data_IF_799956154347
#
_entry.id   IF_799956154347
#
_cell.length_a   1.000
_cell.length_b   1.000
_cell.length_c   1.000
_cell.angle_alpha   90.00
_cell.angle_beta   90.00
_cell.angle_gamma   90.00
#
_symmetry.space_group_name_H-M   'P 1'
#
loop_
_entity.id
_entity.type
_entity.pdbx_description
1 polymer ?
#
# COMPACT_ATOMS: atom_id res chain seq x y z
N UNK A 1 18.97 -0.04 -40.65
CA UNK A 1 18.35 0.85 -38.86
C UNK A 1 19.49 1.02 -38.26
N UNK A 2 20.42 0.38 -37.80
CA UNK A 2 21.30 0.13 -36.81
C UNK A 2 22.60 1.40 -37.34
N UNK A 3 22.81 0.99 -38.86
CA UNK A 3 24.06 2.21 -39.24
C UNK A 3 23.33 3.49 -39.49
N UNK A 4 21.80 3.55 -39.96
CA UNK A 4 21.40 4.28 -40.08
C UNK A 4 21.16 5.69 -38.73
N UNK A 5 20.88 4.84 -37.13
CA UNK A 5 20.85 5.45 -36.00
C UNK A 5 22.44 5.80 -35.75
N UNK A 6 23.35 5.07 -35.81
CA UNK A 6 24.57 4.98 -35.51
C UNK A 6 24.53 4.14 -34.12
N UNK A 7 23.37 3.21 -34.25
CA UNK A 7 23.09 2.71 -32.64
C UNK A 7 23.63 1.12 -33.13
N UNK A 8 24.33 0.51 -32.10
CA UNK A 8 24.65 -0.90 -32.19
C UNK A 8 23.64 -2.02 -32.32
N UNK A 9 24.14 -3.20 -32.86
CA UNK A 9 22.75 -3.98 -33.75
C UNK A 9 21.93 -4.18 -32.66
N UNK A 10 22.77 -4.48 -31.45
CA UNK A 10 22.04 -5.88 -29.98
C UNK A 10 20.98 -4.59 -29.18
N UNK A 11 21.12 -3.08 -29.32
CA UNK A 11 20.53 -2.06 -28.66
C UNK A 11 19.04 -2.03 -29.67
N UNK A 12 18.81 -1.90 -31.31
CA UNK A 12 18.16 -2.14 -32.08
C UNK A 12 17.21 -3.47 -31.69
N UNK A 13 18.02 -4.52 -31.59
CA UNK A 13 17.05 -5.74 -31.17
C UNK A 13 16.47 -5.83 -30.21
N UNK A 14 17.24 -5.19 -29.08
CA UNK A 14 16.89 -5.54 -27.89
C UNK A 14 15.59 -4.57 -27.95
N UNK A 15 15.12 -3.32 -28.33
CA UNK A 15 14.13 -2.44 -28.63
C UNK A 15 12.85 -2.87 -29.40
N UNK A 16 13.37 -3.83 -30.46
CA UNK A 16 12.51 -4.37 -30.87
C UNK A 16 11.67 -5.62 -30.40
N UNK A 17 12.00 -6.36 -29.58
CA UNK A 17 11.75 -7.34 -28.99
C UNK A 17 11.13 -6.98 -27.70
N UNK A 18 11.56 -5.62 -26.94
CA UNK A 18 10.37 -5.58 -26.20
C UNK A 18 9.34 -4.69 -26.66
N UNK A 19 9.53 -4.09 -27.93
CA UNK A 19 8.08 -3.01 -28.62
C UNK A 19 6.95 -5.11 -29.19
N UNK A 20 7.91 -5.85 -29.94
CA UNK A 20 7.00 -6.86 -29.51
C UNK A 20 6.60 -8.10 -28.32
N UNK A 21 6.92 -7.81 -27.27
CA UNK A 21 6.14 -8.17 -26.19
C UNK A 21 5.14 -7.06 -25.36
N UNK A 22 5.30 -5.74 -25.76
CA UNK A 22 4.15 -4.88 -25.63
C UNK A 22 3.00 -4.96 -26.44
N UNK A 23 3.51 -5.58 -27.63
CA UNK A 23 2.66 -5.85 -28.87
C UNK A 23 2.54 -4.82 -29.74
N UNK A 24 3.21 -3.76 -29.81
CA UNK A 24 3.04 -2.99 -30.77
C UNK A 24 4.01 -2.73 -32.04
N UNK A 25 4.52 -4.02 -32.37
CA UNK A 25 5.61 -4.86 -33.49
C UNK A 25 4.77 -5.98 -33.64
N UNK A 26 4.64 -6.41 -34.80
CA UNK A 26 4.37 -7.99 -35.40
C UNK A 26 5.68 -8.59 -35.82
N UNK A 27 6.73 -9.66 -35.67
CA UNK A 27 7.29 -10.01 -36.73
C UNK A 27 6.12 -11.29 -37.26
N UNK A 28 6.79 -11.38 -38.91
CA UNK A 28 6.54 -12.50 -39.82
C UNK A 28 7.60 -12.71 -40.61
N UNK A 29 7.67 -14.09 -40.22
CA UNK A 29 9.27 -14.49 -40.27
C UNK A 29 9.21 -14.74 -42.39
N UNK A 30 10.66 -13.94 -42.58
CA UNK A 30 10.59 -13.86 -44.08
C UNK A 30 9.97 -12.69 -44.65
N UNK A 31 9.27 -11.83 -43.94
CA UNK A 31 8.65 -10.54 -44.56
C UNK A 31 9.34 -9.21 -43.43
N UNK A 32 9.94 -9.55 -42.11
CA UNK A 32 10.17 -8.55 -41.86
C UNK A 32 9.13 -8.29 -40.17
N UNK A 33 9.40 -7.06 -40.16
CA UNK A 33 8.56 -6.35 -38.25
C UNK A 33 7.84 -5.43 -39.16
N UNK A 34 6.25 -5.26 -38.89
CA UNK A 34 5.14 -4.38 -38.90
C UNK A 34 5.14 -3.92 -37.75
N UNK A 35 4.25 -2.42 -37.94
CA UNK A 35 3.51 -2.17 -36.20
C UNK A 35 1.96 -2.71 -36.78
N UNK A 36 1.59 -3.25 -35.49
CA UNK A 36 0.39 -3.97 -35.18
C UNK A 36 -0.29 -2.87 -34.93
N UNK A 37 -1.43 -3.20 -35.97
CA UNK A 37 -2.76 -2.37 -36.09
C UNK A 37 -3.60 -2.63 -34.69
N UNK A 38 -3.41 -1.69 -34.00
CA UNK A 38 -4.55 -1.92 -32.63
C UNK A 38 -5.69 -0.73 -32.27
N UNK A 39 -6.69 -1.71 -32.41
CA UNK A 39 -7.98 -0.99 -32.42
C UNK A 39 -8.12 -0.30 -30.52
N UNK A 40 -7.21 -0.11 -30.17
CA UNK A 40 -7.28 0.23 -28.72
C UNK A 40 -5.68 0.73 -28.00
N UNK A 41 -5.72 2.09 -27.20
CA UNK A 41 -4.44 1.95 -26.82
C UNK A 41 -4.70 1.15 -24.99
N UNK A 42 -3.12 1.04 -24.62
CA UNK A 42 -2.95 -0.08 -23.86
C UNK A 42 -3.38 0.83 -21.81
N UNK A 43 -3.36 2.15 -22.58
CA UNK A 43 -4.44 2.48 -21.71
C UNK A 43 -5.56 3.14 -21.73
N UNK A 44 -6.49 2.89 -21.30
CA UNK A 44 -7.88 3.14 -22.01
C UNK A 44 -8.19 4.61 -22.08
N UNK A 45 -7.64 4.95 -22.62
CA UNK A 45 -7.52 6.76 -23.32
C UNK A 45 -7.78 6.47 -24.60
N UNK A 46 -9.50 6.10 -25.22
CA UNK A 46 -9.57 6.34 -26.11
C UNK A 46 -9.63 8.16 -26.27
N UNK A 47 -8.44 8.30 -26.84
CA UNK A 47 -8.02 10.17 -27.03
C UNK A 47 -9.34 10.85 -28.15
N UNK A 48 -10.55 10.75 -27.12
CA UNK A 48 -11.62 11.13 -27.74
C UNK A 48 -11.23 13.19 -26.45
N UNK A 49 -11.15 13.91 -27.62
CA UNK A 49 -11.05 15.36 -27.21
C UNK A 49 -12.38 15.93 -26.32
N UNK A 50 -13.06 14.88 -25.42
CA UNK A 50 -13.97 15.51 -24.85
C UNK A 50 -12.33 16.25 -23.59
N UNK A 51 -12.77 17.90 -23.41
CA UNK A 51 -12.36 18.49 -22.91
C UNK A 51 -12.91 18.18 -21.37
N UNK A 52 -12.06 17.13 -20.21
CA UNK A 52 -12.61 16.90 -19.12
C UNK A 52 -12.79 17.61 -18.73
N UNK A 53 -13.38 18.85 -17.42
CA UNK A 53 -13.14 19.63 -17.07
C UNK A 53 -11.89 19.19 -16.33
N UNK A 54 -10.53 20.07 -16.11
CA UNK A 54 -9.21 19.71 -15.73
C UNK A 54 -10.11 19.39 -14.01
N UNK A 55 -9.81 18.19 -13.79
CA UNK A 55 -9.98 17.89 -12.33
C UNK A 55 -9.99 19.06 -11.56
N UNK A 56 -10.97 19.61 -11.27
CA UNK A 56 -11.26 20.22 -10.18
C UNK A 56 -10.66 19.95 -8.85
N UNK A 57 -9.18 20.21 -8.48
CA UNK A 57 -8.41 19.68 -7.47
C UNK A 57 -8.96 19.91 -6.32
N UNK A 58 -9.69 18.16 -5.83
CA UNK A 58 -10.19 18.27 -3.94
C UNK A 58 -9.77 18.63 -3.41
N UNK A 59 -9.61 20.53 -3.04
CA UNK A 59 -9.17 20.95 -2.57
C UNK A 59 -9.81 21.01 -1.25
N UNK A 60 -8.98 20.01 -0.46
CA UNK A 60 -9.44 19.94 1.37
C UNK A 60 -10.02 21.31 1.88
N UNK A 61 -10.73 21.59 2.07
CA UNK A 61 -11.51 22.64 3.08
C UNK A 61 -10.11 23.35 4.04
N UNK A 62 -10.14 24.47 4.26
CA UNK A 62 -9.21 25.33 4.93
C UNK A 62 -9.33 24.41 6.17
N UNK A 63 -10.38 23.81 6.62
CA UNK A 63 -10.25 23.34 8.12
C UNK A 63 -9.44 22.10 7.67
N UNK A 64 -9.83 21.49 7.15
CA UNK A 64 -9.53 20.40 6.97
C UNK A 64 -7.93 19.91 6.47
N UNK A 65 -7.38 21.07 5.58
CA UNK A 65 -5.58 20.92 5.27
C UNK A 65 -5.06 21.13 6.29
N UNK A 66 -5.57 22.50 7.16
CA UNK A 66 -5.30 23.00 8.44
C UNK A 66 -4.24 21.30 9.47
N UNK A 67 -6.08 20.40 9.58
CA UNK A 67 -5.94 19.29 10.27
C UNK A 67 -5.32 18.01 9.68
N UNK A 68 -5.11 17.92 8.22
CA UNK A 68 -4.50 16.94 7.01
C UNK A 68 -2.87 16.72 7.39
N UNK A 69 -2.40 17.65 7.97
CA UNK A 69 -1.20 17.10 8.36
C UNK A 69 -1.09 16.54 10.05
N UNK A 70 -1.06 15.24 9.98
CA UNK A 70 -1.20 14.53 11.46
C UNK A 70 0.61 15.12 11.89
N UNK A 71 0.25 16.31 12.74
CA UNK A 71 1.12 16.66 13.98
C UNK A 71 1.78 16.03 14.43
N UNK A 72 2.95 15.41 14.63
CA UNK A 72 3.20 14.31 15.19
C UNK A 72 3.26 14.66 16.56
N UNK A 73 2.36 14.12 17.43
CA UNK A 73 1.85 14.39 18.30
C UNK A 73 2.68 14.43 19.58
N UNK A 74 3.15 15.99 20.05
CA UNK A 74 4.26 15.69 20.98
C UNK A 74 3.65 15.73 22.36
N UNK A 75 4.03 13.98 22.68
CA UNK A 75 3.65 13.15 24.08
C UNK A 75 4.07 14.49 25.15
N UNK A 76 4.51 15.26 25.27
CA UNK A 76 4.92 16.00 26.33
C UNK A 76 4.27 17.04 26.12
N UNK A 77 3.15 17.44 25.93
CA UNK A 77 1.49 17.96 25.63
C UNK A 77 0.43 17.44 25.30
N UNK A 78 0.33 16.37 26.26
CA UNK A 78 -1.15 15.50 26.58
C UNK A 78 -1.96 16.53 27.31
N UNK A 79 -2.46 17.94 26.37
CA UNK A 79 -3.81 18.37 27.25
C UNK A 79 -4.62 17.58 27.64
N UNK A 80 -5.33 18.01 29.08
CA UNK A 80 -6.87 17.53 29.21
C UNK A 80 -7.61 17.41 28.00
N UNK A 81 -8.35 16.49 27.63
CA UNK A 81 -9.27 16.72 26.29
C UNK A 81 -8.83 16.22 25.13
N UNK A 82 -8.08 15.99 24.86
CA UNK A 82 -7.46 15.97 23.54
C UNK A 82 -7.78 14.64 23.02
N UNK A 83 -8.86 14.39 21.52
CA UNK A 83 -9.46 13.11 21.05
C UNK A 83 -8.38 12.78 20.48
N UNK A 84 -8.60 10.67 20.98
CA UNK A 84 -7.60 10.05 20.14
C UNK A 84 -6.49 9.70 20.51
N UNK A 85 -6.36 10.51 21.73
CA UNK A 85 -4.70 10.48 22.80
C UNK A 85 -4.92 9.41 23.58
N UNK A 86 -4.42 7.93 23.86
CA UNK A 86 -4.46 7.61 25.17
C UNK A 86 -4.40 8.30 26.10
N UNK A 87 -4.79 8.12 27.27
CA UNK A 87 -3.64 7.91 28.38
C UNK A 87 -2.63 7.32 28.67
N UNK A 88 -1.03 7.61 29.21
CA UNK A 88 -0.16 6.64 28.94
C UNK A 88 0.68 6.85 30.03
N UNK A 89 0.41 7.73 30.77
CA UNK A 89 1.01 7.80 32.17
C UNK A 89 0.91 7.30 33.31
N UNK A 90 -0.31 6.30 33.48
CA UNK A 90 -0.44 5.40 34.19
C UNK A 90 -0.65 4.04 33.92
N UNK A 91 -0.44 3.56 32.51
CA UNK A 91 -0.25 2.71 31.62
C UNK A 91 0.96 1.53 32.79
N UNK A 92 0.33 0.23 33.12
CA UNK A 92 1.35 -0.63 33.99
C UNK A 92 2.57 -1.21 32.95
N UNK A 93 3.59 -0.32 32.54
CA UNK A 93 4.45 -1.04 31.45
C UNK A 93 5.19 -2.34 32.08
N UNK A 94 5.80 -2.00 33.24
CA UNK A 94 6.33 -2.78 33.99
C UNK A 94 5.70 -4.57 33.88
N UNK A 95 4.63 -4.60 34.39
CA UNK A 95 3.48 -5.66 34.57
C UNK A 95 3.53 -5.83 32.89
N UNK A 96 2.95 -5.04 31.80
CA UNK A 96 2.53 -5.52 30.44
C UNK A 96 4.16 -5.77 30.18
N UNK A 97 5.51 -5.58 30.35
CA UNK A 97 6.73 -6.52 29.68
C UNK A 97 6.81 -7.65 30.27
N UNK A 98 6.53 -7.41 31.90
CA UNK A 98 6.70 -9.35 32.15
C UNK A 98 5.95 -10.35 31.87
N UNK A 99 4.33 -9.95 31.54
CA UNK A 99 3.71 -10.78 31.07
C UNK A 99 4.29 -11.12 29.78
N UNK A 100 4.39 -9.81 28.35
CA UNK A 100 4.86 -10.19 27.36
C UNK A 100 6.29 -11.12 27.05
N UNK A 101 7.17 -10.89 28.14
CA UNK A 101 8.40 -12.08 28.18
C UNK A 101 7.68 -13.58 28.80
N UNK A 102 6.80 -13.27 29.71
CA UNK A 102 6.37 -15.01 29.76
C UNK A 102 5.50 -15.68 29.16
N UNK A 103 4.58 -14.61 27.86
CA UNK A 103 4.02 -15.55 26.57
C UNK A 103 4.86 -15.69 25.50
N UNK A 104 6.30 -15.20 25.34
CA UNK A 104 7.36 -15.14 24.57
C UNK A 104 8.41 -16.49 24.84
N UNK A 105 8.19 -16.70 26.28
CA UNK A 105 9.10 -17.92 26.80
C UNK A 105 8.00 -19.39 26.69
N UNK A 106 6.86 -19.09 26.95
CA UNK A 106 6.04 -20.22 26.90
C UNK A 106 5.38 -20.12 25.58
N UNK A 107 5.09 -20.06 24.91
CA UNK A 107 5.05 -20.17 22.92
C UNK A 107 5.77 -19.92 22.28
N UNK A 108 6.75 -19.53 22.34
CA UNK A 108 7.61 -19.45 21.82
C UNK A 108 7.77 -18.74 20.09
N UNK A 109 8.27 -19.25 19.34
CA UNK A 109 8.21 -19.13 17.67
C UNK A 109 6.43 -19.27 17.28
N UNK A 110 5.91 -19.91 17.71
CA UNK A 110 4.00 -20.54 17.56
C UNK A 110 3.65 -18.51 17.46
N UNK A 111 3.86 -17.77 18.24
CA UNK A 111 3.34 -16.54 18.54
C UNK A 111 3.95 -16.01 16.69
N UNK A 112 4.73 -15.94 15.82
CA UNK A 112 5.32 -15.58 14.82
C UNK A 112 4.91 -16.28 13.57
N UNK A 113 4.39 -17.77 14.09
CA UNK A 113 4.17 -18.87 13.49
C UNK A 113 2.56 -18.75 13.12
N UNK A 114 2.07 -17.84 12.34
CA UNK A 114 0.69 -17.68 11.18
C UNK A 114 -0.65 -17.94 12.18
N UNK A 115 -0.57 -16.74 12.91
CA UNK A 115 -2.07 -16.40 13.33
C UNK A 115 -2.91 -16.97 12.62
N UNK A 116 -4.31 -17.47 12.82
CA UNK A 116 -5.55 -17.07 12.40
C UNK A 116 -5.74 -15.91 12.05
N UNK A 117 -6.63 -15.70 11.11
CA UNK A 117 -6.99 -14.14 10.18
C UNK A 117 -8.12 -13.29 11.26
N UNK A 118 -8.83 -14.26 12.38
CA UNK A 118 -9.12 -13.87 13.20
C UNK A 118 -8.56 -13.58 14.80
N UNK A 119 -7.15 -13.62 14.65
CA UNK A 119 -6.65 -13.38 15.44
C UNK A 119 -6.41 -14.41 16.69
N UNK A 120 -5.61 -14.78 18.23
CA UNK A 120 -5.25 -15.91 18.70
C UNK A 120 -6.60 -16.01 19.39
N UNK A 121 -7.09 -17.43 19.64
CA UNK A 121 -8.86 -17.78 20.10
C UNK A 121 -9.20 -17.70 21.88
N UNK A 122 -7.79 -18.12 22.45
CA UNK A 122 -7.84 -17.68 23.62
C UNK A 122 -7.72 -16.16 24.54
N UNK A 123 -7.26 -15.34 23.33
CA UNK A 123 -7.17 -13.75 23.37
C UNK A 123 -8.49 -13.58 23.49
N UNK A 124 -9.79 -14.07 22.48
CA UNK A 124 -10.82 -13.27 21.77
C UNK A 124 -11.49 -13.98 23.16
N UNK A 125 -11.22 -15.28 23.69
CA UNK A 125 -12.38 -15.67 24.57
C UNK A 125 -12.08 -14.67 26.20
N UNK A 126 -10.95 -14.85 26.21
CA UNK A 126 -10.72 -13.68 27.90
C UNK A 126 -10.80 -12.70 27.40
N UNK A 127 -11.08 -11.96 26.01
CA UNK A 127 -11.96 -10.79 26.18
C UNK A 127 -13.37 -10.61 26.01
N UNK A 128 -13.97 -11.82 25.70
CA UNK A 128 -15.46 -11.92 26.18
C UNK A 128 -15.92 -12.89 27.44
N UNK A 129 -15.15 -13.35 27.94
CA UNK A 129 -15.24 -13.49 29.32
C UNK A 129 -14.75 -12.46 30.57
N UNK A 130 -13.96 -10.96 30.11
CA UNK A 130 -13.99 -9.63 30.98
C UNK A 130 -14.84 -8.73 30.33
N UNK A 131 -15.62 -8.75 28.99
CA UNK A 131 -17.00 -7.91 28.86
C UNK A 131 -17.99 -8.64 29.42
N UNK A 132 -18.12 -10.10 29.48
CA UNK A 132 -18.96 -10.57 30.37
C UNK A 132 -19.37 -9.70 31.91
N UNK A 133 -18.07 -10.26 32.43
CA UNK A 133 -17.92 -10.09 33.88
C UNK A 133 -18.37 -8.18 33.94
N UNK A 134 -17.86 -7.66 33.38
CA UNK A 134 -18.27 -5.90 33.20
C UNK A 134 -19.39 -5.72 33.21
N UNK A 135 -20.20 -6.31 32.58
CA UNK A 135 -22.06 -5.90 31.97
C UNK A 135 -22.52 -6.75 33.46
N UNK A 136 -22.54 -7.96 34.21
CA UNK A 136 -23.43 -8.07 34.81
C UNK A 136 -22.82 -7.00 36.36
#
# INVERSE_FOLDING_TARGET
>A
MAASLQLSRGTIENCYTALETEGYVCREVGRGSFVAQRQQPLLGLTSEHSAAPSGGQLTLSRRSSQHARPEPGNLLQQRAFSPGMPETRNFPIHTWLRLYQQTVKEEGLSISAGSNLQGNIHLREAICDFLLAERA
#
